data_IF_070615009753
#
_entry.id   IF_070615009753
#
_cell.length_a   1.000
_cell.length_b   1.000
_cell.length_c   1.000
_cell.angle_alpha   90.00
_cell.angle_beta   90.00
_cell.angle_gamma   90.00
#
_symmetry.space_group_name_H-M   'P 1'
#
loop_
_entity.id
_entity.type
_entity.pdbx_description
1 polymer ?
#
# COMPACT_ATOMS: atom_id res chain seq x y z
N UNK A 1 -1.30 10.85 -6.05
CA UNK A 1 -2.30 9.41 -6.42
C UNK A 1 -3.45 9.56 -5.17
N UNK A 2 -4.71 9.25 -6.02
CA UNK A 2 -6.35 9.17 -5.15
C UNK A 2 -6.06 7.63 -4.88
N UNK A 3 -6.87 7.30 -3.80
CA UNK A 3 -7.39 5.83 -3.24
C UNK A 3 -8.64 6.24 -1.67
N UNK A 4 -8.79 4.95 -1.33
CA UNK A 4 -9.73 5.56 -0.20
C UNK A 4 -8.70 4.78 1.04
N UNK A 5 -9.90 5.13 1.74
CA UNK A 5 -9.52 4.80 3.32
C UNK A 5 -8.86 3.46 4.14
N UNK A 6 -10.26 2.48 3.26
CA UNK A 6 -9.77 1.43 3.36
C UNK A 6 -8.93 0.65 2.69
N UNK A 7 -8.26 1.19 1.35
CA UNK A 7 -7.19 0.50 0.76
C UNK A 7 -5.85 1.19 1.34
N UNK A 8 -5.89 2.19 1.87
CA UNK A 8 -5.10 3.13 2.75
C UNK A 8 -4.77 2.44 4.37
N UNK A 9 -5.53 1.93 4.55
CA UNK A 9 -5.62 1.12 6.00
C UNK A 9 -5.05 -0.34 6.03
N UNK A 10 -6.06 -0.84 4.39
CA UNK A 10 -5.42 -2.47 4.34
C UNK A 10 -3.47 -2.30 4.30
N UNK A 11 -3.36 -1.25 3.30
CA UNK A 11 -1.76 -1.26 2.54
C UNK A 11 -1.00 -1.23 4.05
N UNK A 12 -1.08 -0.08 4.94
CA UNK A 12 -0.98 0.04 6.94
C UNK A 12 -0.49 -1.48 7.37
N UNK A 13 -1.71 -2.30 7.28
CA UNK A 13 -2.23 -3.14 8.28
C UNK A 13 -1.21 -4.10 7.81
N UNK A 14 -0.70 -4.51 6.15
CA UNK A 14 -0.43 -5.35 5.46
C UNK A 14 1.00 -6.28 6.15
N UNK A 15 1.07 -6.70 6.94
CA UNK A 15 2.70 -7.59 7.58
C UNK A 15 3.49 -7.69 6.50
N UNK A 16 2.98 -8.24 5.18
CA UNK A 16 3.63 -9.05 4.37
C UNK A 16 4.90 -7.82 3.48
N UNK A 17 3.66 -6.46 3.70
CA UNK A 17 4.60 -4.99 3.09
C UNK A 17 5.92 -5.22 4.43
N UNK A 18 4.98 -4.71 5.65
CA UNK A 18 6.13 -3.80 6.40
C UNK A 18 7.29 -4.84 7.21
N UNK A 19 6.94 -6.42 7.04
CA UNK A 19 7.25 -7.03 8.14
C UNK A 19 8.27 -8.10 7.58
N UNK A 20 9.59 -8.61 7.64
CA UNK A 20 10.35 -9.80 7.35
C UNK A 20 8.91 -11.07 7.83
N UNK A 21 10.23 -12.83 6.93
CA UNK A 21 9.02 -13.54 7.64
C UNK A 21 9.89 -13.69 8.71
N UNK A 22 10.49 -13.53 9.55
CA UNK A 22 10.58 -13.15 11.22
C UNK A 22 10.03 -12.22 11.67
N UNK A 23 9.18 -11.76 11.19
CA UNK A 23 8.36 -10.87 11.70
C UNK A 23 8.97 -9.66 12.71
N UNK A 24 9.97 -9.44 11.98
CA UNK A 24 10.77 -8.20 12.06
C UNK A 24 10.42 -6.84 11.10
N UNK A 25 10.54 -5.90 11.93
CA UNK A 25 10.10 -4.17 10.87
C UNK A 25 11.37 -4.23 9.67
N UNK A 26 10.96 -4.31 8.72
CA UNK A 26 11.56 -4.26 7.28
C UNK A 26 11.62 -2.78 7.15
N UNK A 27 10.26 -1.76 6.94
CA UNK A 27 10.40 -0.62 6.37
C UNK A 27 10.17 0.48 7.42
N UNK A 28 10.27 1.06 7.25
CA UNK A 28 9.37 2.47 7.97
C UNK A 28 8.58 3.73 6.81
N UNK A 29 8.23 4.21 7.12
CA UNK A 29 7.48 5.72 6.04
C UNK A 29 7.98 6.79 6.98
N UNK A 30 8.73 7.70 6.30
CA UNK A 30 8.97 9.17 6.38
C UNK A 30 8.28 10.57 5.46
N UNK A 31 8.45 11.60 6.24
CA UNK A 31 7.62 12.85 5.34
C UNK A 31 6.44 12.86 4.46
N UNK A 32 5.62 12.40 5.77
CA UNK A 32 3.78 11.81 4.92
C UNK A 32 3.23 12.73 4.77
N UNK A 33 2.40 13.08 3.56
CA UNK A 33 1.69 14.12 3.15
C UNK A 33 0.74 13.84 3.02
N UNK A 34 -0.59 13.43 3.96
CA UNK A 34 -1.68 12.88 2.56
C UNK A 34 -2.89 14.81 2.66
N UNK A 35 -3.90 14.10 1.63
CA UNK A 35 -5.01 15.01 1.72
C UNK A 35 -6.25 14.13 1.35
N UNK A 36 -7.10 14.69 2.93
CA UNK A 36 -8.13 13.65 2.90
C UNK A 36 -9.47 14.43 2.89
N UNK A 37 -10.74 14.15 2.29
CA UNK A 37 -11.90 14.80 1.86
C UNK A 37 -10.76 16.16 1.24
N UNK A 38 -9.67 16.42 0.72
CA UNK A 38 -9.81 17.43 0.09
C UNK A 38 -8.72 18.41 1.31
N UNK A 39 -8.88 17.98 2.53
CA UNK A 39 -8.21 18.66 3.74
C UNK A 39 -6.86 17.97 3.78
N UNK A 40 -5.49 18.92 3.69
CA UNK A 40 -4.05 18.33 3.70
C UNK A 40 -3.99 17.65 5.33
N UNK A 41 -3.00 16.98 5.66
CA UNK A 41 -3.07 16.75 7.13
C UNK A 41 -1.51 15.43 6.71
N UNK A 42 -0.72 16.01 8.21
CA UNK A 42 0.74 16.05 7.64
C UNK A 42 0.71 14.81 9.26
N UNK A 43 0.00 14.16 9.40
CA UNK A 43 -0.01 13.35 11.24
C UNK A 43 -0.29 11.80 10.62
N UNK A 44 0.72 10.73 10.50
CA UNK A 44 0.61 9.08 10.34
C UNK A 44 -0.97 9.14 11.32
N UNK A 45 -1.02 9.11 12.48
CA UNK A 45 -1.58 8.97 13.47
C UNK A 45 -3.40 8.80 13.00
N UNK A 46 -3.46 9.84 12.28
CA UNK A 46 -4.81 9.76 11.66
C UNK A 46 -5.16 8.57 10.30
N UNK A 47 -4.09 7.85 10.33
CA UNK A 47 -4.31 6.71 9.10
C UNK A 47 -5.12 6.03 9.87
N UNK A 48 -5.20 5.69 11.12
CA UNK A 48 -5.83 4.54 11.80
C UNK A 48 -7.51 5.39 12.43
N UNK A 49 -7.73 6.83 12.11
CA UNK A 49 -9.09 7.17 12.61
C UNK A 49 -9.38 7.54 10.75
N UNK A 50 -8.80 7.60 10.29
CA UNK A 50 -9.99 6.86 8.60
C UNK A 50 -10.79 6.65 8.52
N UNK A 51 -12.45 6.74 7.61
CA UNK A 51 -13.38 5.92 7.14
C UNK A 51 -13.24 5.17 6.11
N UNK A 52 -13.33 4.23 6.08
CA UNK A 52 -13.31 3.23 4.81
C UNK A 52 -13.24 3.85 3.30
N UNK A 53 -14.57 4.76 3.51
CA UNK A 53 -15.03 5.71 2.25
C UNK A 53 -14.41 7.17 2.49
N UNK A 54 -13.29 7.48 2.94
CA UNK A 54 -12.72 8.65 2.41
C UNK A 54 -12.22 8.88 1.48
N UNK A 55 -12.25 9.89 0.93
CA UNK A 55 -11.22 10.22 -0.03
C UNK A 55 -9.82 10.92 0.16
N UNK A 56 -8.95 9.70 0.11
CA UNK A 56 -7.14 9.82 0.61
C UNK A 56 -6.55 10.02 -0.73
N UNK A 57 -5.57 11.13 -0.74
CA UNK A 57 -4.83 11.32 -2.03
C UNK A 57 -3.46 11.78 -1.10
N UNK A 58 -2.18 10.32 -1.68
CA UNK A 58 -1.46 10.61 -1.36
C UNK A 58 -0.05 11.85 -1.89
N UNK A 59 0.00 12.59 -1.07
CA UNK A 59 0.80 13.81 -1.59
C UNK A 59 2.35 13.47 -1.73
N UNK A 60 2.67 13.34 -0.43
CA UNK A 60 4.19 12.92 0.26
C UNK A 60 4.39 11.66 1.21
N UNK A 61 5.64 11.26 0.55
CA UNK A 61 5.86 9.88 1.20
C UNK A 61 7.17 9.05 0.90
N UNK A 62 7.95 9.28 1.90
CA UNK A 62 9.28 8.34 1.47
C UNK A 62 9.25 6.40 2.31
N UNK A 63 10.12 5.80 1.86
CA UNK A 63 9.85 4.81 2.02
C UNK A 63 11.30 4.32 2.53
N UNK A 64 11.76 3.79 4.21
CA UNK A 64 12.73 3.41 4.50
C UNK A 64 13.33 1.99 4.63
N UNK A 65 14.42 1.83 4.60
CA UNK A 65 15.12 0.58 5.13
C UNK A 65 15.53 0.31 6.49
N UNK A 66 15.00 -0.95 7.42
CA UNK A 66 15.47 -0.67 8.43
C UNK A 66 16.60 -1.61 8.03
N UNK A 67 17.01 -2.15 7.33
CA UNK A 67 18.09 -2.98 6.64
C UNK A 67 19.46 -2.18 6.90
N UNK A 68 19.40 -1.01 5.62
CA UNK A 68 20.61 -0.35 5.16
C UNK A 68 20.40 1.40 5.29
N UNK A 69 19.27 1.57 6.20
CA UNK A 69 18.61 3.33 6.50
C UNK A 69 18.43 3.55 5.00
N UNK A 70 18.52 3.34 3.77
CA UNK A 70 18.52 4.14 2.48
C UNK A 70 17.50 3.78 2.35
N UNK A 71 16.40 4.85 1.32
CA UNK A 71 15.45 5.50 0.60
C UNK A 71 15.52 4.11 -0.43
N UNK A 72 14.15 3.36 -0.30
CA UNK A 72 13.85 2.24 -1.03
C UNK A 72 12.85 2.71 -2.14
N UNK A 73 11.81 3.71 -1.48
CA UNK A 73 10.61 4.26 -2.80
C UNK A 73 9.72 5.13 -2.27
N UNK A 74 9.23 6.19 -3.42
CA UNK A 74 8.32 7.07 -2.45
C UNK A 74 7.24 5.87 -2.46
N UNK A 75 6.23 6.46 -1.46
CA UNK A 75 5.10 5.69 -0.74
C UNK A 75 3.60 5.58 -2.16
N UNK A 76 4.15 6.64 -2.73
CA UNK A 76 2.95 6.76 -4.11
C UNK A 76 3.10 5.50 -5.14
N UNK A 77 4.77 5.06 -5.60
CA UNK A 77 4.93 4.02 -6.17
C UNK A 77 4.90 3.02 -5.38
N UNK A 78 5.15 2.59 -4.38
CA UNK A 78 5.21 1.47 -3.54
C UNK A 78 3.83 0.97 -3.31
N UNK A 79 2.99 2.18 -2.68
CA UNK A 79 1.00 1.81 -2.39
C UNK A 79 0.76 1.27 -3.99
N UNK A 80 1.33 2.07 -5.11
CA UNK A 80 1.10 1.83 -6.41
C UNK A 80 1.36 0.06 -6.83
N UNK A 81 2.72 -0.37 -6.51
CA UNK A 81 3.06 -2.10 -6.92
C UNK A 81 2.34 -2.66 -5.70
N UNK A 82 1.92 -2.43 -4.46
CA UNK A 82 1.48 -3.55 -3.97
C UNK A 82 -0.66 -3.44 -4.10
N UNK A 83 -0.82 -2.06 -4.78
CA UNK A 83 -2.05 -2.34 -5.30
C UNK A 83 -2.37 -3.04 -6.27
N UNK A 84 -1.35 -3.18 -7.27
CA UNK A 84 -1.18 -3.87 -8.67
C UNK A 84 -1.08 -5.25 -8.19
N UNK A 85 -0.11 -5.80 -7.66
CA UNK A 85 0.12 -7.19 -7.07
C UNK A 85 -0.83 -8.02 -6.24
N UNK A 86 -2.17 -7.33 -5.49
CA UNK A 86 -3.18 -6.86 -4.79
C UNK A 86 -4.06 -7.84 -6.59
N UNK A 87 -4.14 -6.46 -7.14
CA UNK A 87 -5.21 -7.19 -7.99
C UNK A 87 -4.26 -8.28 -9.10
N UNK A 88 -3.05 -8.32 -9.33
CA UNK A 88 -2.71 -9.71 -9.94
C UNK A 88 -2.93 -11.10 -9.21
N UNK A 89 -2.74 -11.11 -8.17
CA UNK A 89 -3.36 -12.18 -7.13
C UNK A 89 -5.17 -12.36 -7.14
N UNK A 90 -5.56 -11.23 -7.59
CA UNK A 90 -7.36 -11.68 -7.95
C UNK A 90 -7.59 -12.20 -9.14
N UNK A 91 -6.50 -12.19 -10.11
CA UNK A 91 -7.06 -12.71 -11.44
C UNK A 91 -6.94 -14.35 -10.83
N UNK A 92 -7.63 -15.38 -10.62
CA UNK A 92 -7.70 -16.55 -11.18
C UNK A 92 -6.78 -17.04 -12.52
N UNK A 93 -6.00 -18.35 -11.59
CA UNK A 93 -5.21 -18.69 -13.07
C UNK A 93 -6.05 -18.91 -13.54
N UNK A 94 -6.14 -18.25 -15.17
CA UNK A 94 -6.57 -18.56 -16.48
C UNK A 94 -6.93 -19.90 -16.59
N UNK A 95 -8.28 -20.62 -16.44
CA UNK A 95 -8.05 -22.75 -16.14
C UNK A 95 -7.96 -22.11 -17.99
N UNK A 96 -6.52 -23.23 -18.07
CA UNK A 96 -6.90 -23.85 -19.28
C UNK A 96 -8.04 -25.08 -19.54
N UNK A 97 -8.86 -24.29 -20.43
CA UNK A 97 -10.09 -25.05 -20.49
C UNK A 97 -9.10 -25.86 -21.63
N UNK A 98 -8.80 -27.25 -21.59
CA UNK A 98 -8.77 -28.47 -22.64
C UNK A 98 -9.83 -28.24 -23.77
N UNK A 99 -9.48 -27.95 -24.96
CA UNK A 99 -10.52 -28.00 -25.71
C UNK A 99 -11.03 -29.39 -26.12
N UNK A 100 -12.40 -29.65 -26.02
CA UNK A 100 -12.90 -30.92 -26.01
C UNK A 100 -12.70 -31.66 -27.26
N UNK A 101 -11.85 -32.65 -27.80
CA UNK A 101 -12.59 -33.08 -28.56
C UNK A 101 -11.46 -32.83 -30.06
N UNK A 102 -10.59 -34.06 -30.58
CA UNK A 102 -11.23 -34.84 -32.00
C UNK A 102 -10.46 -36.27 -31.73
#
# INVERSE_FOLDING_TARGET
MKTNGLALKSFYADAQVWSSQDGKPLYWIDDISLAVNGSEIVEDSLIQALHDNDEVQILNGVIYSYADLGEVATLVEYFKSWQQNRESMHRPPFTCETPPGS
#
